data_IF_386818066451
#
_entry.id   IF_386818066451
#
_cell.length_a   1.000
_cell.length_b   1.000
_cell.length_c   1.000
_cell.angle_alpha   90.00
_cell.angle_beta   90.00
_cell.angle_gamma   90.00
#
_symmetry.space_group_name_H-M   'P 1'
#
loop_
_entity.id
_entity.type
_entity.pdbx_description
1 polymer ?
#
# COMPACT_ATOMS: atom_id res chain seq x y z
N UNK A 1 -5.12 -0.30 -26.57
CA UNK A 1 -4.17 -0.01 -26.09
C UNK A 1 -4.28 -0.59 -24.63
N UNK A 2 -3.63 -1.79 -24.47
CA UNK A 2 -3.67 -2.02 -22.99
C UNK A 2 -2.60 -1.23 -22.21
N UNK A 3 -2.62 -0.13 -21.25
CA UNK A 3 -2.05 0.64 -20.43
C UNK A 3 -0.82 0.22 -19.66
N UNK A 4 -0.01 -0.75 -19.90
CA UNK A 4 0.99 -1.63 -19.23
C UNK A 4 1.94 -0.39 -18.41
N UNK A 5 0.89 -0.50 -17.06
CA UNK A 5 1.49 0.18 -16.00
C UNK A 5 2.85 -0.34 -15.43
N UNK A 6 4.20 -0.57 -15.62
CA UNK A 6 4.67 -0.47 -15.05
C UNK A 6 5.52 -0.09 -13.92
N UNK A 7 5.45 -0.86 -13.05
CA UNK A 7 5.92 -0.81 -11.78
C UNK A 7 7.75 -0.25 -11.63
N UNK A 8 7.90 1.26 -10.94
CA UNK A 8 9.26 1.18 -10.56
C UNK A 8 10.14 1.12 -9.43
N UNK A 9 11.05 0.46 -9.84
CA UNK A 9 12.01 0.11 -8.24
C UNK A 9 13.25 1.20 -8.40
N UNK A 10 13.79 1.72 -7.15
CA UNK A 10 14.67 2.47 -6.99
C UNK A 10 15.21 1.56 -5.58
N UNK A 11 16.63 2.16 -5.62
CA UNK A 11 17.54 1.93 -4.53
C UNK A 11 18.11 3.37 -3.91
N UNK A 12 18.16 3.21 -2.55
CA UNK A 12 17.89 4.09 -1.37
C UNK A 12 18.97 3.66 -0.33
N UNK A 13 19.62 4.84 0.69
CA UNK A 13 20.18 5.00 1.46
C UNK A 13 18.77 5.69 2.85
N UNK A 14 18.63 4.90 3.86
CA UNK A 14 18.71 6.18 5.26
C UNK A 14 20.16 5.91 5.88
N UNK A 15 20.38 6.97 6.76
CA UNK A 15 21.25 7.05 7.62
C UNK A 15 20.24 7.81 9.16
N UNK A 16 20.08 6.41 10.24
CA UNK A 16 19.22 6.78 11.13
C UNK A 16 20.44 7.71 12.87
N UNK A 17 21.81 7.48 12.14
CA UNK A 17 22.76 7.90 13.18
C UNK A 17 23.81 8.16 12.38
N UNK A 18 25.16 8.49 12.89
CA UNK A 18 26.24 8.42 12.21
C UNK A 18 26.81 7.42 11.81
N UNK A 19 26.54 6.03 12.69
CA UNK A 19 27.10 4.62 12.61
C UNK A 19 26.39 3.87 12.05
N UNK A 20 24.38 4.07 11.80
CA UNK A 20 23.66 3.63 11.55
C UNK A 20 23.04 3.50 10.46
N UNK A 21 23.12 3.11 9.29
CA UNK A 21 22.70 3.39 8.19
C UNK A 21 21.80 1.70 7.84
N UNK A 22 20.76 2.13 6.74
CA UNK A 22 20.26 0.96 6.28
C UNK A 22 20.03 1.39 4.75
N UNK A 23 20.44 0.34 3.85
CA UNK A 23 20.25 0.20 2.55
C UNK A 23 18.98 -0.23 2.42
N UNK A 24 18.04 0.03 1.40
CA UNK A 24 16.91 -0.01 0.92
C UNK A 24 16.19 -0.29 -0.35
N UNK A 25 15.29 -0.84 -0.93
CA UNK A 25 14.68 -0.70 -1.98
C UNK A 25 13.22 -0.09 -1.55
N UNK A 26 12.72 0.62 -2.58
CA UNK A 26 11.61 1.45 -2.89
C UNK A 26 10.73 0.97 -4.53
N UNK A 27 10.00 0.59 -4.17
CA UNK A 27 9.04 -0.58 -5.15
C UNK A 27 8.03 0.31 -5.12
N UNK A 28 7.05 0.95 -6.25
CA UNK A 28 5.48 1.42 -6.88
C UNK A 28 5.24 0.92 -7.77
N UNK A 29 4.05 -0.22 -7.66
CA UNK A 29 3.53 -1.49 -8.36
C UNK A 29 2.49 -1.55 -8.25
N UNK A 30 1.67 -2.25 -9.37
CA UNK A 30 0.40 -2.55 -9.19
C UNK A 30 0.54 -4.01 -9.16
N UNK A 31 -0.13 -4.61 -8.18
CA UNK A 31 -0.85 -6.17 -8.42
C UNK A 31 -2.14 -6.45 -8.72
N UNK A 32 -2.35 -7.53 -9.82
CA UNK A 32 -3.34 -7.58 -10.53
C UNK A 32 -4.31 -8.65 -9.23
N UNK A 33 -5.50 -8.73 -8.89
CA UNK A 33 -6.47 -9.15 -8.20
C UNK A 33 -7.32 -10.10 -8.85
N UNK A 34 -7.64 -11.47 -9.04
CA UNK A 34 -8.32 -12.32 -9.66
C UNK A 34 -9.59 -12.67 -9.61
N UNK A 35 -10.51 -13.16 -9.72
CA UNK A 35 -11.54 -13.59 -9.14
C UNK A 35 -12.22 -14.25 -10.63
N UNK A 36 -12.60 -15.95 -10.35
CA UNK A 36 -12.33 -17.21 -11.24
C UNK A 36 -11.83 -16.88 -12.43
N UNK A 37 -10.33 -16.77 -12.19
CA UNK A 37 -9.14 -16.39 -13.06
C UNK A 37 -9.52 -15.30 -13.91
N UNK A 38 -10.31 -14.40 -13.73
CA UNK A 38 -10.20 -13.64 -14.69
C UNK A 38 -9.47 -12.03 -13.80
N UNK A 39 -9.02 -11.23 -14.61
CA UNK A 39 -8.17 -10.17 -13.31
C UNK A 39 -9.08 -9.33 -13.94
N UNK A 40 -9.80 -8.61 -12.64
CA UNK A 40 -10.97 -7.84 -12.27
C UNK A 40 -9.97 -6.42 -11.77
N UNK A 41 -9.27 -6.55 -10.88
CA UNK A 41 -8.80 -5.16 -10.11
C UNK A 41 -7.13 -5.05 -10.00
N UNK A 42 -6.63 -3.77 -10.67
CA UNK A 42 -5.15 -3.76 -9.77
C UNK A 42 -5.11 -2.88 -8.62
N UNK A 43 -4.34 -3.33 -7.50
CA UNK A 43 -4.08 -2.52 -6.33
C UNK A 43 -2.87 -2.49 -6.52
N UNK A 44 -2.76 -0.90 -6.38
CA UNK A 44 -1.50 0.14 -5.80
C UNK A 44 -0.88 -0.43 -4.97
N UNK A 45 0.39 -0.47 -4.60
CA UNK A 45 0.95 -0.47 -3.46
C UNK A 45 2.63 0.63 -3.79
N UNK A 46 3.31 0.74 -2.34
CA UNK A 46 4.57 1.54 -2.34
C UNK A 46 5.33 0.53 -1.37
N UNK A 47 6.50 -0.21 -1.40
CA UNK A 47 7.15 -1.24 -0.40
C UNK A 47 8.33 -0.33 -0.35
N UNK A 48 9.06 -0.85 0.73
CA UNK A 48 10.29 -0.34 1.40
C UNK A 48 10.90 -1.65 1.80
N UNK A 49 12.18 -2.51 1.44
CA UNK A 49 12.62 -3.36 1.53
C UNK A 49 13.61 -2.70 1.93
N UNK A 50 14.57 -3.89 2.97
CA UNK A 50 15.85 -3.33 3.87
C UNK A 50 16.75 -4.70 3.08
N UNK A 51 17.75 -4.20 1.63
CA UNK A 51 18.69 -4.87 1.60
C UNK A 51 19.64 -5.73 2.67
N UNK A 52 18.81 -6.25 2.98
CA UNK A 52 19.92 -7.41 4.16
C UNK A 52 20.10 -7.04 5.45
N UNK A 53 19.18 -7.42 6.33
CA UNK A 53 19.85 -7.31 8.06
C UNK A 53 19.81 -8.63 8.37
N UNK A 54 21.47 -9.48 8.46
CA UNK A 54 21.58 -10.53 9.57
C UNK A 54 20.31 -11.51 8.96
N UNK A 55 21.04 -12.60 10.20
CA UNK A 55 20.37 -13.78 10.10
C UNK A 55 19.27 -14.18 10.58
N UNK A 56 18.35 -13.03 11.20
CA UNK A 56 16.54 -13.21 11.63
C UNK A 56 15.55 -13.21 10.48
N UNK A 57 15.04 -13.72 10.64
CA UNK A 57 13.18 -13.31 10.05
C UNK A 57 12.71 -11.76 10.07
N UNK A 58 13.31 -10.71 8.70
CA UNK A 58 13.28 -9.22 9.48
C UNK A 58 11.58 -9.34 9.31
N UNK A 59 10.51 -8.79 10.00
CA UNK A 59 9.30 -8.50 9.44
C UNK A 59 8.72 -7.85 8.45
N UNK A 60 7.40 -7.97 8.03
CA UNK A 60 6.97 -7.52 6.92
C UNK A 60 5.97 -6.71 8.04
N UNK A 61 5.75 -5.80 7.49
CA UNK A 61 4.35 -5.25 7.83
C UNK A 61 3.17 -4.46 6.66
N UNK A 62 2.43 -4.89 6.97
CA UNK A 62 1.07 -4.14 5.65
C UNK A 62 0.71 -2.95 6.18
N UNK A 63 0.25 -2.09 5.94
CA UNK A 63 -0.27 -0.65 5.95
C UNK A 63 -1.35 0.03 5.44
N UNK A 64 -2.53 -0.09 6.12
CA UNK A 64 -3.77 0.44 5.73
C UNK A 64 -4.52 2.08 6.24
N UNK A 65 -4.40 2.69 5.30
CA UNK A 65 -5.26 3.84 5.49
C UNK A 65 -6.43 3.68 6.06
N UNK A 66 -7.43 5.29 7.07
CA UNK A 66 -8.37 4.97 7.52
C UNK A 66 -9.47 5.93 6.44
N UNK A 67 -10.19 5.85 6.79
CA UNK A 67 -11.42 6.29 5.96
C UNK A 67 -11.54 5.52 4.28
N UNK A 68 -12.83 5.16 4.09
CA UNK A 68 -13.01 4.02 2.95
C UNK A 68 -12.20 4.26 1.91
N UNK A 69 -12.11 5.67 1.77
CA UNK A 69 -12.24 6.16 0.44
C UNK A 69 -10.04 7.19 0.18
N UNK A 70 -9.23 6.48 1.52
CA UNK A 70 -7.91 7.40 1.42
C UNK A 70 -7.05 6.50 0.75
N UNK A 71 -6.18 7.14 0.10
CA UNK A 71 -5.19 6.43 0.07
C UNK A 71 -4.04 6.72 1.00
N UNK A 72 -3.34 5.25 0.61
CA UNK A 72 -1.68 5.23 1.62
C UNK A 72 -1.34 6.35 2.23
N UNK A 73 -1.70 7.53 1.79
CA UNK A 73 -0.48 8.92 1.78
C UNK A 73 -0.13 9.12 3.19
N UNK A 74 -1.37 9.35 3.74
CA UNK A 74 -0.81 9.73 4.98
C UNK A 74 -0.11 9.00 6.07
N UNK A 75 -0.28 7.23 6.13
CA UNK A 75 0.74 7.17 6.62
C UNK A 75 1.67 6.66 6.33
N UNK A 76 2.21 6.59 4.83
CA UNK A 76 2.95 7.00 3.86
C UNK A 76 3.86 8.17 4.05
N UNK A 77 3.46 9.07 4.02
CA UNK A 77 3.93 10.89 3.81
C UNK A 77 3.85 11.50 5.36
N UNK A 78 3.28 11.34 5.99
CA UNK A 78 3.18 11.88 7.30
C UNK A 78 3.88 11.11 8.73
N UNK A 79 4.00 9.62 8.26
CA UNK A 79 4.43 8.98 10.28
C UNK A 79 5.63 8.03 9.75
N UNK A 80 4.59 6.75 8.46
CA UNK A 80 5.93 5.73 8.84
C UNK A 80 6.76 5.55 8.12
N UNK A 81 6.87 6.14 6.61
CA UNK A 81 7.64 5.93 5.56
C UNK A 81 8.89 6.33 5.67
N UNK A 82 10.24 6.26 5.28
CA UNK A 82 11.74 6.54 5.29
C UNK A 82 11.71 7.79 4.73
N UNK A 83 10.37 8.76 4.11
CA UNK A 83 10.44 9.97 3.59
C UNK A 83 9.01 10.66 4.13
N UNK A 84 8.73 11.92 4.63
CA UNK A 84 7.89 12.38 5.32
C UNK A 84 7.62 13.78 4.70
N UNK A 85 6.54 14.76 4.44
CA UNK A 85 6.37 15.38 4.08
C UNK A 85 6.63 16.43 5.91
N UNK A 86 7.34 17.54 5.50
CA UNK A 86 7.32 18.52 6.47
C UNK A 86 5.44 18.90 6.76
N UNK A 87 5.32 19.00 8.14
CA UNK A 87 4.36 19.89 9.14
C UNK A 87 5.18 21.32 9.69
N UNK A 88 4.21 21.77 9.76
CA UNK A 88 4.24 23.04 10.85
C UNK A 88 4.11 22.44 12.26
N UNK A 89 4.62 23.62 13.80
CA UNK A 89 4.78 22.90 14.84
C UNK A 89 3.01 22.54 15.19
N UNK A 90 1.52 23.13 14.60
CA UNK A 90 0.92 23.11 14.87
C UNK A 90 0.15 21.53 14.44
N UNK A 91 0.88 21.20 13.51
CA UNK A 91 0.69 19.73 12.69
C UNK A 91 -0.05 19.99 11.17
N UNK A 92 -0.29 21.53 10.90
CA UNK A 92 -0.65 21.34 9.95
C UNK A 92 0.15 21.41 8.47
N UNK A 93 -0.15 21.08 7.04
CA UNK A 93 0.72 21.39 5.77
C UNK A 93 1.06 22.82 6.08
N UNK A 94 2.82 23.05 5.25
CA UNK A 94 2.64 24.51 4.82
C UNK A 94 1.92 24.60 3.59
N UNK A 95 2.00 25.45 3.19
CA UNK A 95 1.68 25.99 1.61
C UNK A 95 2.57 25.09 0.27
N UNK A 96 1.76 24.72 -0.23
CA UNK A 96 2.94 23.89 -1.55
C UNK A 96 3.64 25.13 -2.17
N UNK A 97 5.14 24.41 -2.73
CA UNK A 97 4.89 23.18 -2.59
C UNK A 97 5.92 22.44 -1.08
N UNK A 98 5.59 21.63 -0.48
CA UNK A 98 5.67 20.97 0.47
C UNK A 98 7.29 20.52 0.45
N UNK A 99 7.95 20.66 1.35
CA UNK A 99 9.47 19.57 1.23
C UNK A 99 9.10 18.31 1.67
N UNK A 100 9.40 17.51 0.64
CA UNK A 100 10.02 15.78 1.56
C UNK A 100 11.49 15.75 2.00
N UNK A 101 11.17 15.16 3.61
CA UNK A 101 12.13 15.28 4.13
C UNK A 101 12.76 13.28 4.75
N UNK A 102 13.69 13.54 4.91
CA UNK A 102 14.18 12.03 5.57
C UNK A 102 13.89 12.07 6.75
N UNK A 103 12.71 10.67 7.10
CA UNK A 103 12.33 10.16 8.24
C UNK A 103 13.07 9.21 9.29
N UNK A 104 13.53 9.61 10.31
CA UNK A 104 14.86 8.84 11.18
C UNK A 104 13.88 8.02 12.05
N UNK A 105 12.62 8.27 12.00
CA UNK A 105 11.85 7.77 13.32
C UNK A 105 11.34 7.01 12.56
N UNK A 106 11.11 6.58 10.87
CA UNK A 106 10.59 5.54 9.99
C UNK A 106 10.84 4.41 10.85
N UNK A 107 9.22 3.46 10.55
CA UNK A 107 9.34 1.89 11.03
C UNK A 107 10.31 1.03 10.03
N UNK A 108 10.89 1.84 8.99
CA UNK A 108 11.65 0.72 8.41
C UNK A 108 13.24 0.52 9.25
N UNK A 109 13.02 0.85 10.10
CA UNK A 109 14.23 0.57 11.11
C UNK A 109 14.05 -0.72 11.26
N UNK A 110 13.21 -1.10 11.83
CA UNK A 110 12.46 -2.63 11.93
C UNK A 110 11.97 -4.00 11.29
N UNK A 111 11.26 -3.05 10.58
CA UNK A 111 10.16 -4.21 9.59
C UNK A 111 10.32 -3.75 8.38
N UNK A 112 10.49 -4.42 7.26
CA UNK A 112 9.62 -3.77 6.11
C UNK A 112 8.28 -2.97 5.36
N UNK A 113 7.85 -2.19 4.80
CA UNK A 113 6.95 -1.76 4.96
C UNK A 113 5.84 -1.57 4.04
N UNK A 114 5.11 -2.17 3.99
CA UNK A 114 4.29 -2.43 2.05
C UNK A 114 2.55 -1.54 2.51
N UNK A 115 2.28 -0.66 1.98
CA UNK A 115 1.46 0.51 1.77
C UNK A 115 0.60 0.39 0.30
N UNK A 116 -0.92 -0.16 0.98
CA UNK A 116 -1.61 -0.43 0.05
C UNK A 116 -2.83 0.62 0.05
N UNK A 117 -2.95 1.26 -1.50
CA UNK A 117 -4.17 1.49 -1.62
C UNK A 117 -5.40 0.33 -1.76
N UNK A 118 -6.29 0.73 -0.99
CA UNK A 118 -7.42 0.00 -1.57
C UNK A 118 -8.50 0.15 -2.85
N UNK A 119 -9.25 -0.99 -3.58
CA UNK A 119 -9.65 -0.57 -4.81
C UNK A 119 -10.33 0.72 -4.61
N UNK A 120 -10.49 1.43 -5.78
CA UNK A 120 -10.93 2.70 -5.26
C UNK A 120 -10.33 4.01 -4.71
N UNK A 121 -9.09 3.62 -4.35
CA UNK A 121 -8.36 4.75 -3.62
C UNK A 121 -6.85 4.67 -4.49
N UNK A 122 -6.65 6.21 -4.56
CA UNK A 122 -5.25 6.54 -4.27
C UNK A 122 -4.86 6.01 -6.56
N UNK A 123 -4.03 5.23 -6.64
CA UNK A 123 -3.90 4.68 -8.09
C UNK A 123 -4.43 3.35 -8.40
N UNK A 124 -5.30 2.82 -7.05
CA UNK A 124 -6.00 1.24 -7.39
C UNK A 124 -7.41 1.46 -8.26
N UNK A 125 -7.57 0.61 -9.50
CA UNK A 125 -8.86 0.32 -10.06
C UNK A 125 -9.35 -0.52 -10.14
N UNK A 126 -10.33 -0.53 -10.58
CA UNK A 126 -11.23 -2.30 -11.39
C UNK A 126 -10.41 -2.03 -13.03
N UNK A 127 -10.12 -3.71 -12.76
CA UNK A 127 -9.88 -3.37 -14.97
C UNK A 127 -10.97 -2.66 -15.91
N UNK A 128 -12.73 -2.99 -15.63
CA UNK A 128 -13.28 -2.50 -16.35
C UNK A 128 -13.61 -0.82 -16.30
N UNK A 129 -13.39 -0.43 -15.14
CA UNK A 129 -13.45 1.40 -15.09
C UNK A 129 -11.90 2.05 -16.03
N UNK A 130 -10.98 0.60 -15.80
CA UNK A 130 -9.35 1.61 -16.58
C UNK A 130 -10.06 1.17 -18.23
N UNK A 131 -11.04 0.23 -18.37
CA UNK A 131 -10.61 0.33 -20.43
C UNK A 131 -12.14 1.47 -20.34
N UNK A 132 -12.84 1.69 -19.82
CA UNK A 132 -13.86 2.81 -19.75
C UNK A 132 -13.16 3.86 -20.17
N UNK A 133 -12.10 4.33 -19.22
CA UNK A 133 -11.36 5.38 -18.87
C UNK A 133 -10.44 6.09 -20.29
N UNK A 134 -9.90 4.40 -20.99
CA UNK A 134 -8.62 4.53 -22.26
C UNK A 134 -9.49 4.69 -23.34
N UNK A 135 -11.13 4.31 -23.68
CA UNK A 135 -12.03 4.47 -24.75
C UNK A 135 -12.59 5.53 -24.80
N UNK A 136 -12.04 6.71 -24.13
CA UNK A 136 -12.53 8.18 -23.92
C UNK A 136 -14.12 9.04 -23.20
N UNK A 137 -14.43 7.30 -22.41
CA UNK A 137 -15.53 7.52 -21.56
C UNK A 137 -15.87 8.08 -20.64
N UNK A 138 -16.43 9.30 -20.22
CA UNK A 138 -16.39 9.84 -18.57
C UNK A 138 -17.24 8.72 -17.91
N UNK A 139 -16.22 8.07 -16.95
CA UNK A 139 -17.02 6.84 -16.46
C UNK A 139 -18.02 7.79 -15.80
N UNK A 140 -19.35 7.54 -15.62
CA UNK A 140 -20.52 8.69 -15.06
C UNK A 140 -19.99 7.94 -13.76
N UNK A 141 -20.17 8.90 -12.55
CA UNK A 141 -20.68 8.56 -11.11
C UNK A 141 -21.71 7.25 -10.94
N UNK A 142 -22.41 7.15 -11.68
CA UNK A 142 -23.37 5.67 -11.76
C UNK A 142 -22.79 4.81 -11.98
N UNK A 143 -21.97 4.57 -12.92
CA UNK A 143 -21.37 3.60 -13.47
C UNK A 143 -20.41 2.94 -12.61
N UNK A 144 -19.63 3.78 -11.79
CA UNK A 144 -18.38 3.29 -10.94
C UNK A 144 -19.17 2.54 -9.88
N UNK A 145 -20.54 3.26 -9.38
CA UNK A 145 -21.29 2.15 -8.52
C UNK A 145 -21.74 0.89 -8.20
N UNK A 146 -21.50 1.00 -9.92
CA UNK A 146 -22.02 -0.86 -10.07
C UNK A 146 -21.10 -1.69 -10.54
N UNK A 147 -19.93 -1.66 -10.94
CA UNK A 147 -18.38 -1.87 -11.04
C UNK A 147 -17.84 -2.25 -9.66
N UNK A 148 -17.36 -0.95 -9.15
CA UNK A 148 -16.50 -0.67 -7.48
C UNK A 148 -17.36 -1.01 -6.73
N UNK A 149 -18.67 -1.43 -6.42
CA UNK A 149 -19.53 -1.59 -5.31
C UNK A 149 -18.89 -2.85 -4.69
N UNK A 150 -18.83 -3.79 -5.06
CA UNK A 150 -18.37 -5.29 -5.01
C UNK A 150 -17.27 -4.74 -3.74
N UNK A 151 -16.47 -4.10 -3.80
CA UNK A 151 -15.48 -3.95 -3.00
C UNK A 151 -15.79 -3.26 -2.17
N UNK A 152 -16.66 -2.18 -2.38
CA UNK A 152 -16.78 -1.52 -1.10
C UNK A 152 -17.79 -2.20 0.05
N UNK A 153 -18.18 -3.77 -0.13
CA UNK A 153 -18.41 -4.27 0.49
C UNK A 153 -17.22 -4.86 1.84
N UNK A 154 -17.38 -4.87 2.84
CA UNK A 154 -16.08 -5.28 4.19
C UNK A 154 -16.19 -6.53 3.76
N UNK A 155 -16.68 -7.53 3.16
CA UNK A 155 -16.32 -8.56 3.08
C UNK A 155 -15.02 -9.04 1.63
N UNK A 156 -15.87 -8.39 0.77
CA UNK A 156 -14.71 -7.97 -0.31
C UNK A 156 -13.79 -7.45 -0.40
N UNK A 157 -13.81 -6.40 0.38
CA UNK A 157 -12.61 -5.53 0.86
C UNK A 157 -11.87 -5.91 1.74
N UNK A 158 -12.15 -7.44 2.72
CA UNK A 158 -11.10 -7.52 3.04
C UNK A 158 -10.50 -8.82 2.31
N UNK A 159 -11.00 -9.63 1.42
CA UNK A 159 -10.80 -10.59 0.92
C UNK A 159 -9.87 -10.03 -0.32
N UNK A 160 -10.24 -8.93 -0.74
CA UNK A 160 -9.02 -8.51 -1.79
C UNK A 160 -7.72 -8.38 -1.11
N UNK A 161 -7.75 -7.57 -0.12
CA UNK A 161 -6.56 -7.29 0.94
C UNK A 161 -5.65 -8.51 1.38
N UNK A 162 -6.21 -9.74 1.71
CA UNK A 162 -5.73 -10.98 2.04
C UNK A 162 -5.35 -11.68 0.54
N UNK A 163 -5.69 -11.58 -0.72
CA UNK A 163 -5.60 -12.30 -1.76
C UNK A 163 -4.15 -11.08 -2.15
N UNK A 164 -4.46 -9.91 -1.51
CA UNK A 164 -2.88 -8.68 -1.87
C UNK A 164 -1.77 -9.52 -1.14
N UNK A 165 -1.95 -9.87 0.38
CA UNK A 165 -0.96 -9.74 1.28
C UNK A 165 -0.36 -11.23 0.65
N UNK A 166 -1.27 -12.21 0.47
CA UNK A 166 -0.44 -13.55 0.37
C UNK A 166 -0.03 -13.63 -1.20
N UNK A 167 -0.22 -12.88 -2.48
CA UNK A 167 0.25 -12.98 -3.58
C UNK A 167 1.78 -11.77 -3.15
N UNK A 168 1.98 -11.32 -2.76
CA UNK A 168 2.88 -10.32 -1.89
C UNK A 168 3.95 -10.90 -1.50
N UNK A 169 3.59 -11.51 -0.44
CA UNK A 169 4.60 -12.75 0.07
C UNK A 169 5.19 -13.71 -0.77
N UNK A 170 4.01 -13.98 -1.62
CA UNK A 170 4.78 -15.36 -2.79
C UNK A 170 6.02 -14.73 -3.27
N UNK A 171 5.01 -13.43 -4.46
CA UNK A 171 6.16 -12.81 -5.39
C UNK A 171 7.65 -12.17 -4.22
N UNK A 172 7.66 -12.25 -3.36
CA UNK A 172 9.12 -11.99 -2.75
C UNK A 172 8.95 -12.79 -1.71
N UNK A 173 9.21 -13.85 -1.57
CA UNK A 173 9.54 -15.22 -1.08
C UNK A 173 9.24 -15.01 0.73
N UNK A 174 8.66 -14.28 1.11
CA UNK A 174 8.31 -13.83 2.64
C UNK A 174 7.25 -14.32 3.44
N UNK A 175 6.93 -15.65 2.80
CA UNK A 175 5.97 -16.60 3.58
C UNK A 175 6.48 -16.85 5.06
N UNK A 176 8.01 -16.82 5.67
CA UNK A 176 8.39 -17.29 6.80
C UNK A 176 8.86 -16.18 7.75
N UNK A 177 8.48 -15.07 7.29
CA UNK A 177 8.90 -14.11 8.13
C UNK A 177 7.24 -13.60 8.96
N UNK A 178 7.99 -13.04 9.93
CA UNK A 178 7.03 -12.61 10.79
C UNK A 178 6.13 -11.28 9.83
N UNK A 179 4.39 -11.21 9.98
CA UNK A 179 3.75 -10.44 9.47
C UNK A 179 3.03 -9.79 10.19
N UNK A 180 2.89 -8.75 10.17
CA UNK A 180 1.87 -7.71 10.73
C UNK A 180 1.50 -6.99 9.65
N UNK A 181 0.28 -7.07 10.74
CA UNK A 181 -0.74 -5.27 10.08
C UNK A 181 -1.09 -4.09 10.77
N UNK A 182 -0.89 -2.50 10.43
CA UNK A 182 -1.19 -1.81 11.01
C UNK A 182 -2.08 -0.90 10.04
N UNK A 183 -3.09 -0.11 10.91
CA UNK A 183 -4.03 0.87 10.41
C UNK A 183 -4.38 1.54 11.14
N UNK A 184 -4.99 2.59 10.78
CA UNK A 184 -5.19 4.53 11.80
C UNK A 184 -6.97 4.49 11.17
N UNK A 185 -7.80 4.44 12.08
CA UNK A 185 -9.19 5.31 12.14
C UNK A 185 -9.81 3.89 11.49
N UNK A 186 -10.61 3.95 10.07
CA UNK A 186 -11.15 2.89 9.27
C UNK A 186 -10.26 1.81 9.09
N UNK A 187 -8.56 2.21 8.91
CA UNK A 187 -7.81 1.27 8.81
C UNK A 187 -7.72 -0.17 9.80
N UNK A 188 -7.54 1.08 11.48
CA UNK A 188 -8.29 0.27 12.48
C UNK A 188 -9.32 -1.16 12.35
N UNK A 189 -10.13 -0.91 11.72
CA UNK A 189 -11.37 -2.02 12.05
C UNK A 189 -10.94 -2.69 10.57
N UNK A 190 -10.30 -2.85 9.50
CA UNK A 190 -9.72 -3.79 8.36
C UNK A 190 -8.31 -4.02 9.50
N UNK A 191 -7.44 -3.83 10.22
CA UNK A 191 -6.83 -4.81 10.90
C UNK A 191 -7.43 -5.75 11.67
N UNK A 192 -8.34 -5.41 12.33
CA UNK A 192 -9.39 -6.16 13.18
C UNK A 192 -9.73 -7.63 12.54
N UNK A 193 -10.70 -7.03 11.70
CA UNK A 193 -11.09 -8.00 10.35
C UNK A 193 -10.31 -9.19 10.05
N UNK A 194 -9.14 -8.47 9.28
CA UNK A 194 -8.38 -8.98 8.43
C UNK A 194 -7.55 -10.08 9.55
N UNK A 195 -6.69 -9.77 10.49
CA UNK A 195 -6.10 -10.27 11.20
C UNK A 195 -7.06 -11.90 11.35
N UNK A 196 -8.21 -11.96 12.30
CA UNK A 196 -9.21 -12.72 11.16
C UNK A 196 -9.44 -13.96 10.51
N UNK A 197 -9.68 -13.38 9.48
CA UNK A 197 -9.52 -13.57 7.86
C UNK A 197 -8.29 -14.29 8.02
N UNK A 198 -7.04 -13.78 7.72
CA UNK A 198 -5.84 -14.28 7.84
C UNK A 198 -5.11 -15.60 8.60
N UNK A 199 -6.03 -15.72 9.56
CA UNK A 199 -5.50 -17.28 10.60
C UNK A 199 -6.98 -18.56 9.95
N UNK A 200 -7.95 -17.61 9.71
CA UNK A 200 -9.20 -18.77 9.44
C UNK A 200 -8.85 -19.36 7.97
N UNK A 201 -8.05 -18.57 7.50
CA UNK A 201 -7.83 -19.22 5.55
C UNK A 201 -6.27 -19.39 5.48
#
# INVERSE_FOLDING_TARGET
>A
MEQNYKGKTTEHQISFSRSLKLSYTAVADWMTLYKKEKPLAKMFHVAYMAKKQGAKKRPVTFVFNGGPGAASAYLHMGALGPRRAVFQEDGTLPKPPTEVVSNVDCWLRFTDLVFIDPIGTGFSRMVEDEKKADEGGKASKTDAKQTGSEYWEVTRDLESLGEFIQKFLSRHKRWTAPVFIAGESYGGFRVAKLARILQEK
#
